data_IF_224027477115
#
_entry.id   IF_224027477115
#
_cell.length_a   1.000
_cell.length_b   1.000
_cell.length_c   1.000
_cell.angle_alpha   90.00
_cell.angle_beta   90.00
_cell.angle_gamma   90.00
#
_symmetry.space_group_name_H-M   'P 1'
#
loop_
_entity.id
_entity.type
_entity.pdbx_description
1 polymer ?
#
# COMPACT_ATOMS: atom_id res chain seq x y z
N UNK A 1 4.06 39.26 23.59
CA UNK A 1 3.93 39.57 22.14
C UNK A 1 4.98 38.12 21.56
N UNK A 2 4.90 37.39 21.60
CA UNK A 2 5.73 36.02 21.57
C UNK A 2 5.57 34.77 21.42
N UNK A 3 4.25 34.43 21.94
CA UNK A 3 4.11 33.14 21.83
C UNK A 3 3.43 32.63 19.83
N UNK A 4 2.57 34.26 19.40
CA UNK A 4 2.15 34.13 18.08
C UNK A 4 3.09 33.56 17.24
N UNK A 5 4.27 34.18 16.87
CA UNK A 5 5.03 34.06 16.21
C UNK A 5 5.81 32.16 16.36
N UNK A 6 5.77 32.06 17.73
CA UNK A 6 6.24 30.26 17.51
C UNK A 6 4.85 29.21 16.83
N UNK A 7 3.39 29.83 17.04
CA UNK A 7 2.51 28.96 16.47
C UNK A 7 2.65 29.14 15.08
N UNK A 8 2.81 30.62 14.23
CA UNK A 8 3.07 30.50 13.09
C UNK A 8 4.11 29.86 12.39
N UNK A 9 5.65 29.59 12.98
CA UNK A 9 6.34 29.12 12.52
C UNK A 9 6.16 27.38 12.49
N UNK A 10 5.54 27.19 13.82
CA UNK A 10 5.26 25.68 13.43
C UNK A 10 4.04 25.07 12.38
N UNK A 11 3.21 26.26 12.23
CA UNK A 11 2.25 26.00 11.32
C UNK A 11 2.86 25.67 9.95
N UNK A 12 3.78 26.81 9.68
CA UNK A 12 4.51 26.79 8.05
C UNK A 12 5.18 25.38 7.96
N UNK A 13 6.40 24.84 8.88
CA UNK A 13 6.70 23.69 9.10
C UNK A 13 5.68 23.01 8.63
N UNK A 14 4.87 22.95 9.29
CA UNK A 14 3.89 21.68 9.27
C UNK A 14 2.83 21.70 7.91
N UNK A 15 2.92 22.87 7.32
CA UNK A 15 2.07 23.11 5.85
C UNK A 15 3.39 22.87 4.85
N UNK A 16 4.55 23.20 5.14
CA UNK A 16 5.95 22.54 3.96
C UNK A 16 5.84 21.39 3.87
N UNK A 17 5.86 20.57 5.28
CA UNK A 17 5.92 18.72 5.29
C UNK A 17 4.68 17.91 4.46
N UNK A 18 3.47 18.97 4.85
CA UNK A 18 2.19 18.49 4.02
C UNK A 18 2.28 18.65 2.49
N UNK A 19 2.85 19.84 1.91
CA UNK A 19 2.92 20.03 0.20
C UNK A 19 4.28 18.47 -0.13
N UNK A 20 5.11 18.54 0.24
CA UNK A 20 6.30 17.69 -0.06
C UNK A 20 5.70 15.90 -0.01
N UNK A 21 4.62 15.92 1.33
CA UNK A 21 3.94 14.48 1.11
C UNK A 21 3.42 14.36 0.11
N UNK A 22 2.65 15.14 -0.13
CA UNK A 22 1.63 15.29 -1.58
C UNK A 22 2.67 15.39 -3.01
N UNK A 23 4.03 16.15 -2.69
CA UNK A 23 4.35 16.04 -4.11
C UNK A 23 5.13 14.45 -4.16
N UNK A 24 5.53 13.86 -3.03
CA UNK A 24 6.02 12.38 -3.11
C UNK A 24 4.95 11.65 -3.42
N UNK A 25 3.64 11.67 -2.70
CA UNK A 25 2.61 10.71 -3.42
C UNK A 25 1.93 10.74 -4.75
N UNK A 26 2.27 12.20 -5.10
CA UNK A 26 1.64 12.08 -6.70
C UNK A 26 2.89 11.54 -7.55
N UNK A 27 4.01 12.13 -7.57
CA UNK A 27 5.29 11.02 -8.18
C UNK A 27 5.16 9.81 -7.86
N UNK A 28 4.58 9.09 -6.94
CA UNK A 28 4.67 7.54 -6.62
C UNK A 28 3.73 7.47 -7.35
N UNK A 29 2.45 7.81 -7.84
CA UNK A 29 1.65 7.44 -8.35
C UNK A 29 1.10 7.55 -9.88
N UNK A 30 2.11 8.39 -10.39
CA UNK A 30 2.64 8.13 -11.53
C UNK A 30 3.46 6.98 -12.14
N UNK A 31 4.16 6.68 -11.28
CA UNK A 31 5.33 5.01 -11.19
C UNK A 31 4.16 3.95 -11.25
N UNK A 32 3.51 4.32 -10.09
CA UNK A 32 1.91 2.84 -9.90
C UNK A 32 1.70 2.34 -10.90
N UNK A 33 1.56 2.89 -12.33
CA UNK A 33 0.93 2.19 -13.37
C UNK A 33 1.77 1.24 -14.03
N UNK A 34 2.74 1.13 -13.74
CA UNK A 34 3.87 -0.25 -14.41
C UNK A 34 3.08 -1.74 -13.66
N UNK A 35 1.97 -1.56 -13.12
CA UNK A 35 1.97 -3.35 -12.42
C UNK A 35 0.56 -3.35 -12.86
N UNK A 36 -0.15 -2.04 -13.50
CA UNK A 36 -1.63 -2.31 -14.04
C UNK A 36 -1.73 -2.91 -15.83
N UNK A 37 -0.32 -3.32 -16.20
CA UNK A 37 -0.24 -3.76 -17.80
C UNK A 37 0.52 -5.56 -16.99
N UNK A 38 0.88 -5.67 -16.16
CA UNK A 38 0.97 -7.05 -15.28
C UNK A 38 0.01 -7.65 -15.53
N UNK A 39 -1.81 -7.22 -15.33
CA UNK A 39 -3.20 -7.74 -15.16
C UNK A 39 -3.63 -9.43 -15.75
N UNK A 40 -3.10 -9.52 -16.84
CA UNK A 40 -2.93 -10.90 -17.38
C UNK A 40 -2.07 -12.19 -16.81
N UNK A 41 -1.33 -11.54 -15.77
CA UNK A 41 -0.14 -13.16 -15.67
C UNK A 41 0.20 -13.65 -14.40
N UNK A 42 -0.67 -12.98 -13.50
CA UNK A 42 -0.43 -13.61 -12.04
C UNK A 42 -1.69 -13.94 -11.45
N UNK A 43 -1.75 -15.32 -10.89
CA UNK A 43 -2.48 -16.09 -10.17
C UNK A 43 -3.63 -16.85 -10.68
N UNK A 44 -3.63 -17.34 -12.04
CA UNK A 44 -4.51 -18.66 -12.33
C UNK A 44 -3.77 -19.82 -12.07
N UNK A 45 -2.58 -20.16 -11.98
CA UNK A 45 -1.91 -21.28 -11.69
C UNK A 45 -0.92 -21.48 -10.36
N UNK A 46 -0.82 -20.61 -9.36
CA UNK A 46 -0.29 -20.76 -8.36
C UNK A 46 -0.39 -22.42 -7.69
N UNK A 47 -1.94 -22.95 -7.93
CA UNK A 47 -2.47 -23.85 -7.27
C UNK A 47 -3.32 -24.48 -8.47
N UNK A 48 -3.08 -25.50 -9.23
CA UNK A 48 -4.05 -26.09 -10.38
C UNK A 48 -5.03 -26.43 -9.23
N UNK A 49 -5.92 -27.83 -10.08
CA UNK A 49 -6.88 -27.79 -9.39
C UNK A 49 -6.71 -29.35 -8.44
N UNK A 50 -6.80 -28.99 -7.42
CA UNK A 50 -6.01 -30.20 -6.15
C UNK A 50 -7.04 -31.24 -6.44
N UNK A 51 -6.15 -32.14 -7.11
CA UNK A 51 -6.66 -33.48 -7.35
C UNK A 51 -6.21 -34.73 -6.63
N UNK A 52 -5.33 -34.03 -5.09
CA UNK A 52 -4.69 -34.73 -4.43
C UNK A 52 -5.30 -34.55 -3.16
N UNK A 53 -6.65 -34.06 -2.40
CA UNK A 53 -6.89 -34.24 -1.74
C UNK A 53 -7.03 -35.18 -0.52
N UNK A 54 -5.82 -35.34 0.34
CA UNK A 54 -5.54 -36.75 1.71
C UNK A 54 -6.53 -36.12 2.33
N UNK A 55 -7.37 -36.93 2.83
CA UNK A 55 -8.56 -36.76 3.88
C UNK A 55 -7.48 -37.82 4.72
N UNK A 56 -7.48 -37.19 6.06
CA UNK A 56 -7.11 -38.14 6.91
C UNK A 56 -8.17 -38.74 7.84
N UNK A 57 -8.33 -39.72 7.83
CA UNK A 57 -9.34 -40.24 8.95
C UNK A 57 -9.00 -40.17 10.22
N UNK A 58 -9.82 -39.01 11.13
CA UNK A 58 -9.86 -39.01 12.46
C UNK A 58 -9.94 -40.50 13.14
N UNK A 59 -9.20 -39.94 14.39
CA UNK A 59 -9.21 -41.55 15.40
C UNK A 59 -11.14 -41.26 16.01
N UNK A 60 -11.48 -42.13 15.63
CA UNK A 60 -12.92 -42.34 16.50
C UNK A 60 -13.95 -41.54 16.07
N UNK A 61 -15.19 -42.04 15.72
CA UNK A 61 -16.18 -43.35 15.41
C UNK A 61 -16.56 -43.09 17.02
#
# INVERSE_FOLDING_TARGET
MASNESAESGEDDSKRKFREALERKNAKAVSGSSHRDGGAKQSRGAHGPVENRREFRRKSG
#
